data_IF_509520462053
#
_entry.id   IF_509520462053
#
_cell.length_a   1.000
_cell.length_b   1.000
_cell.length_c   1.000
_cell.angle_alpha   90.00
_cell.angle_beta   90.00
_cell.angle_gamma   90.00
#
_symmetry.space_group_name_H-M   'P 1'
#
loop_
_entity.id
_entity.type
_entity.pdbx_description
1 polymer ?
#
# COMPACT_ATOMS: atom_id res chain seq x y z
N UNK A 1 11.24 28.12 -13.70
CA UNK A 1 10.12 27.26 -12.85
C UNK A 1 10.49 25.96 -12.00
N UNK A 2 10.80 26.59 -10.57
CA UNK A 2 10.87 25.87 -9.65
C UNK A 2 9.86 24.62 -9.15
N UNK A 3 9.90 23.50 -10.11
CA UNK A 3 9.29 22.29 -10.37
C UNK A 3 9.50 21.84 -8.94
N UNK A 4 8.37 22.32 -7.80
CA UNK A 4 8.42 21.94 -5.95
C UNK A 4 8.59 20.17 -6.22
N UNK A 5 9.84 19.53 -5.73
CA UNK A 5 9.83 18.17 -5.79
C UNK A 5 8.94 17.48 -4.20
N UNK A 6 8.57 18.46 -3.54
CA UNK A 6 7.42 18.12 -2.99
C UNK A 6 6.18 17.64 -3.20
N UNK A 7 5.73 18.43 -4.52
CA UNK A 7 4.49 17.54 -4.99
C UNK A 7 4.66 16.17 -5.85
N UNK A 8 5.97 15.77 -6.17
CA UNK A 8 6.19 14.77 -6.62
C UNK A 8 6.11 13.77 -5.48
N UNK A 9 6.79 13.89 -4.53
CA UNK A 9 7.34 12.99 -3.32
C UNK A 9 5.81 12.73 -2.41
N UNK A 10 4.87 13.81 -2.68
CA UNK A 10 3.25 13.74 -2.05
C UNK A 10 2.83 12.82 -2.93
N UNK A 11 2.56 13.30 -4.04
CA UNK A 11 2.36 12.43 -4.71
C UNK A 11 2.53 10.62 -4.89
N UNK A 12 3.85 10.63 -4.69
CA UNK A 12 4.37 9.24 -4.73
C UNK A 12 4.15 8.80 -3.42
N UNK A 13 3.94 9.08 -2.61
CA UNK A 13 3.60 8.55 -0.75
C UNK A 13 2.30 8.26 -0.95
N UNK A 14 0.96 9.52 -1.25
CA UNK A 14 0.01 9.29 -1.51
C UNK A 14 -0.49 7.84 -2.46
N UNK A 15 0.36 7.95 -3.26
CA UNK A 15 0.15 6.69 -4.14
C UNK A 15 0.58 5.16 -3.39
N UNK A 16 2.00 5.38 -2.57
CA UNK A 16 2.06 4.20 -2.15
C UNK A 16 1.33 3.65 -0.95
N UNK A 17 1.16 4.35 0.10
CA UNK A 17 0.00 4.73 1.23
C UNK A 17 -1.11 4.47 0.72
N UNK A 18 -2.02 4.59 -0.07
CA UNK A 18 -3.19 3.86 -0.70
C UNK A 18 -3.16 3.09 -1.26
N UNK A 19 -1.78 2.21 -2.41
CA UNK A 19 -1.96 0.93 -2.53
C UNK A 19 -2.01 -0.12 -1.31
N UNK A 20 -1.17 0.41 -0.30
CA UNK A 20 -1.09 -0.98 0.85
C UNK A 20 -2.40 -0.93 2.06
N UNK A 21 -2.93 0.59 2.09
CA UNK A 21 -4.06 0.88 2.67
C UNK A 21 -5.78 -0.16 1.77
N UNK A 22 -5.21 -0.20 0.42
CA UNK A 22 -6.79 -0.55 -0.81
C UNK A 22 -6.07 -2.26 0.03
N UNK A 23 -5.54 -2.66 -0.25
CA UNK A 23 -5.37 -4.18 0.29
C UNK A 23 -6.02 -4.49 1.17
N UNK A 24 -4.84 -4.18 2.45
CA UNK A 24 -5.39 -3.73 3.87
C UNK A 24 -6.88 -3.97 4.11
N UNK A 25 -7.50 -2.71 3.09
CA UNK A 25 -9.43 -2.39 3.63
C UNK A 25 -9.83 -3.54 2.82
N UNK A 26 -9.57 -4.18 1.53
CA UNK A 26 -10.07 -5.04 0.55
C UNK A 26 -9.98 -6.25 2.02
N UNK A 27 -8.84 -6.67 1.72
CA UNK A 27 -8.50 -7.79 2.74
C UNK A 27 -9.27 -8.21 4.38
N UNK A 28 -9.39 -6.68 4.85
CA UNK A 28 -10.52 -7.27 5.84
C UNK A 28 -11.94 -7.35 5.88
N UNK A 29 -12.39 -6.87 4.65
CA UNK A 29 -13.73 -6.08 4.13
C UNK A 29 -13.98 -7.98 3.74
N UNK A 30 -13.14 -8.24 2.95
CA UNK A 30 -13.06 -9.86 2.69
C UNK A 30 -13.29 -11.06 3.82
N UNK A 31 -11.98 -10.74 4.72
CA UNK A 31 -12.52 -11.57 5.45
C UNK A 31 -13.14 -11.18 6.87
N UNK A 32 -13.39 -10.49 6.86
CA UNK A 32 -13.84 -9.59 8.55
C UNK A 32 -12.79 -9.77 9.83
N UNK A 33 -11.61 -9.89 9.38
CA UNK A 33 -10.62 -10.56 10.20
C UNK A 33 -9.23 -9.37 10.13
N UNK A 34 -8.80 -8.61 11.20
CA UNK A 34 -7.92 -7.79 10.95
C UNK A 34 -6.40 -8.66 10.99
N UNK A 35 -6.64 -9.65 12.04
CA UNK A 35 -5.52 -10.60 11.67
C UNK A 35 -5.00 -11.02 10.17
N UNK A 36 -6.04 -11.60 9.46
CA UNK A 36 -5.97 -12.15 8.25
C UNK A 36 -5.47 -11.08 7.02
N UNK A 37 -6.53 -9.63 7.19
CA UNK A 37 -5.97 -8.28 6.64
C UNK A 37 -3.92 -8.22 6.81
N UNK A 38 -3.91 -8.37 7.73
CA UNK A 38 -2.42 -7.83 8.41
C UNK A 38 -1.72 -9.09 7.35
N UNK A 39 -1.85 -10.45 7.41
CA UNK A 39 -1.44 -11.03 6.94
C UNK A 39 -1.14 -11.55 5.37
N UNK A 40 -2.33 -11.01 4.96
CA UNK A 40 -2.57 -10.59 3.15
C UNK A 40 -1.76 -9.36 3.15
N UNK A 41 -1.63 -7.91 3.25
CA UNK A 41 -0.83 -7.11 3.41
C UNK A 41 0.85 -7.38 3.56
N UNK A 42 0.88 -8.12 4.70
CA UNK A 42 2.78 -8.64 4.83
C UNK A 42 3.14 -9.48 3.71
N UNK A 43 1.98 -10.20 2.45
CA UNK A 43 2.62 -11.45 1.91
C UNK A 43 2.88 -9.96 0.77
N UNK A 44 1.70 -10.09 0.62
CA UNK A 44 1.85 -8.36 -0.64
C UNK A 44 3.20 -7.60 -0.43
N UNK A 45 3.40 -7.47 0.74
CA UNK A 45 4.80 -6.29 0.80
C UNK A 45 6.17 -7.28 0.20
N UNK A 46 5.87 -8.83 0.52
CA UNK A 46 6.95 -9.83 0.77
C UNK A 46 7.20 -10.00 -1.12
N UNK A 47 5.73 -10.46 -1.69
CA UNK A 47 5.75 -10.57 -3.25
C UNK A 47 6.34 -9.34 -4.00
N UNK A 48 5.77 -8.24 -4.06
CA UNK A 48 6.35 -7.04 -4.08
C UNK A 48 8.22 -7.21 -4.49
N UNK A 49 8.69 -7.55 -3.31
CA UNK A 49 10.20 -7.33 -2.79
C UNK A 49 10.36 -8.62 -4.22
N UNK A 50 9.77 -9.58 -4.13
CA UNK A 50 10.54 -10.80 -4.99
C UNK A 50 10.13 -10.54 -6.55
N UNK A 51 9.33 -9.77 -6.83
CA UNK A 51 9.08 -9.59 -8.27
C UNK A 51 9.49 -8.61 -8.94
N UNK A 52 10.07 -7.57 -8.26
CA UNK A 52 10.44 -6.45 -8.83
C UNK A 52 11.92 -5.96 -7.77
#
# INVERSE_FOLDING_TARGET
>A
MHEKAYRSVIKTVSWRTLGTLDTVLISYIITGSFAMAASIGSIELVTKMILY
#
